data_IF_645300111133
#
_entry.id   IF_645300111133
#
_cell.length_a   1.000
_cell.length_b   1.000
_cell.length_c   1.000
_cell.angle_alpha   90.00
_cell.angle_beta   90.00
_cell.angle_gamma   90.00
#
_symmetry.space_group_name_H-M   'P 1'
#
loop_
_entity.id
_entity.type
_entity.pdbx_description
1 polymer ?
#
# COMPACT_ATOMS: atom_id res chain seq x y z
N UNK A 1 24.75 -0.57 3.22
CA UNK A 1 23.22 -0.60 3.69
C UNK A 1 22.10 0.06 2.62
N UNK A 2 21.48 -1.26 2.61
CA UNK A 2 20.15 -0.23 1.85
C UNK A 2 19.31 0.38 2.08
N UNK A 3 19.64 1.84 1.68
CA UNK A 3 18.16 2.89 2.34
C UNK A 3 16.70 2.36 2.22
N UNK A 4 15.94 2.14 3.02
CA UNK A 4 14.76 2.07 3.13
C UNK A 4 13.77 2.58 2.29
N UNK A 5 14.60 4.25 1.83
CA UNK A 5 13.71 5.19 0.60
C UNK A 5 13.96 4.28 -0.55
N UNK A 6 15.16 3.54 -1.07
CA UNK A 6 15.24 3.17 -2.01
C UNK A 6 14.57 1.77 -2.26
N UNK A 7 14.52 1.13 -1.47
CA UNK A 7 13.59 0.15 -1.49
C UNK A 7 12.53 0.16 -1.94
N UNK A 8 11.99 1.42 -1.30
CA UNK A 8 10.09 1.90 -1.39
C UNK A 8 9.76 2.10 -3.09
N UNK A 9 11.05 3.02 -3.49
CA UNK A 9 11.00 3.21 -4.94
C UNK A 9 10.92 2.56 -5.43
N UNK A 10 12.19 1.43 -5.50
CA UNK A 10 11.99 0.27 -6.11
C UNK A 10 11.30 -1.00 -6.13
N UNK A 11 10.78 -0.91 -5.15
CA UNK A 11 8.81 -1.69 -5.42
C UNK A 11 7.92 -1.02 -5.86
N UNK A 12 8.31 0.29 -6.16
CA UNK A 12 6.81 1.20 -7.04
C UNK A 12 7.32 1.16 -8.56
N UNK A 13 8.68 1.48 -8.99
CA UNK A 13 9.38 0.66 -9.86
C UNK A 13 8.79 -0.83 -11.03
N UNK A 14 9.31 -1.85 -9.72
CA UNK A 14 8.54 -2.87 -10.01
C UNK A 14 7.18 -3.07 -10.31
N UNK A 15 6.53 -2.95 -9.26
CA UNK A 15 4.85 -2.61 -9.58
C UNK A 15 4.92 -1.89 -10.61
N UNK A 16 5.31 -0.73 -11.23
CA UNK A 16 5.03 -0.16 -12.41
C UNK A 16 5.17 -0.91 -13.62
N UNK A 17 6.23 -1.85 -13.65
CA UNK A 17 6.73 -2.75 -14.60
C UNK A 17 5.04 -3.79 -14.84
N UNK A 18 5.14 -4.29 -13.66
CA UNK A 18 4.09 -5.53 -13.58
C UNK A 18 2.84 -4.68 -13.78
N UNK A 19 2.50 -3.60 -13.67
CA UNK A 19 0.96 -2.97 -14.05
C UNK A 19 1.10 -2.67 -15.85
N UNK A 20 2.17 -2.43 -16.25
CA UNK A 20 2.16 -2.36 -17.67
C UNK A 20 1.79 -3.50 -18.28
N UNK A 21 2.76 -4.21 -17.61
CA UNK A 21 1.81 -5.94 -18.63
C UNK A 21 0.27 -6.33 -18.18
N UNK A 22 0.12 -6.28 -16.83
CA UNK A 22 -1.28 -6.86 -16.55
C UNK A 22 -2.65 -5.62 -16.98
N UNK A 23 -2.33 -4.22 -17.47
CA UNK A 23 -3.51 -3.55 -17.67
C UNK A 23 -4.32 -2.73 -16.33
N UNK A 24 -4.59 -1.65 -16.41
CA UNK A 24 -5.30 -0.50 -15.28
C UNK A 24 -5.87 -1.34 -14.54
N UNK A 25 -7.17 -2.17 -14.87
CA UNK A 25 -8.36 -2.75 -14.69
C UNK A 25 -7.56 -3.74 -13.43
N UNK A 26 -6.58 -4.08 -13.76
CA UNK A 26 -6.53 -5.24 -12.95
C UNK A 26 -5.52 -4.34 -11.42
N UNK A 27 -5.42 -3.65 -11.57
CA UNK A 27 -4.43 -2.71 -10.95
C UNK A 27 -5.49 -1.50 -9.68
N UNK A 28 -6.19 -1.47 -10.28
CA UNK A 28 -7.76 -0.39 -9.79
C UNK A 28 -8.10 -0.99 -7.92
N UNK A 29 -8.75 -2.12 -8.56
CA UNK A 29 -9.22 -3.00 -7.12
C UNK A 29 -7.84 -2.98 -6.49
N UNK A 30 -6.53 -3.24 -6.35
CA UNK A 30 -5.64 -3.15 -5.42
C UNK A 30 -4.70 -2.00 -4.91
N UNK A 31 -5.01 -0.62 -5.80
CA UNK A 31 -4.96 1.01 -5.36
C UNK A 31 -5.98 0.51 -4.13
N UNK A 32 -7.55 0.14 -4.10
CA UNK A 32 -8.70 0.70 -3.50
C UNK A 32 -7.87 -0.27 -1.83
N UNK A 33 -7.44 -1.37 -2.55
CA UNK A 33 -7.60 -2.28 -0.97
C UNK A 33 -6.33 -1.75 -0.38
N UNK A 34 -4.92 -1.22 -0.84
CA UNK A 34 -4.16 -0.93 -0.13
C UNK A 34 -4.36 0.57 0.35
N UNK A 35 -5.19 1.10 0.11
CA UNK A 35 -5.48 3.11 0.71
C UNK A 35 -6.71 2.17 1.85
N UNK A 36 -7.71 1.36 1.90
CA UNK A 36 -8.33 0.94 2.54
C UNK A 36 -7.90 0.71 3.82
N UNK A 37 -6.64 -0.85 3.40
CA UNK A 37 -6.05 -1.50 4.77
C UNK A 37 -4.89 -0.35 5.28
N UNK A 38 -4.63 0.36 4.54
CA UNK A 38 -3.36 1.35 5.21
C UNK A 38 -4.28 2.42 6.11
N UNK A 39 -5.99 2.63 5.80
CA UNK A 39 -6.53 4.17 6.69
C UNK A 39 -6.91 3.11 7.66
N UNK A 40 -7.61 1.55 7.56
CA UNK A 40 -8.33 1.12 8.60
C UNK A 40 -7.06 0.53 9.56
N UNK A 41 -6.04 0.17 9.11
CA UNK A 41 -4.90 -0.08 10.32
C UNK A 41 -4.45 1.32 11.27
N UNK A 42 -3.98 2.62 10.56
CA UNK A 42 -3.66 3.89 11.24
C UNK A 42 -4.90 4.05 12.56
N UNK A 43 -6.42 4.21 11.65
CA UNK A 43 -7.44 4.37 12.44
C UNK A 43 -7.76 3.42 14.17
N UNK A 44 -7.42 2.19 13.59
CA UNK A 44 -7.44 0.70 14.37
C UNK A 44 -6.26 0.41 15.26
N UNK A 45 -5.50 1.32 14.80
CA UNK A 45 -4.11 1.33 15.88
C UNK A 45 -3.93 1.29 17.79
N UNK A 46 -4.57 2.20 17.82
CA UNK A 46 -5.23 2.05 19.61
C UNK A 46 -6.49 0.85 19.54
N UNK A 47 -7.01 0.32 18.91
CA UNK A 47 -8.09 -0.83 19.20
C UNK A 47 -7.30 -2.02 19.03
N UNK A 48 -6.22 -2.18 17.95
CA UNK A 48 -5.43 -3.46 17.74
C UNK A 48 -4.35 -3.03 18.90
N UNK A 49 -3.79 -2.35 19.39
CA UNK A 49 -3.03 -2.05 20.62
C UNK A 49 -3.82 -2.75 22.34
N UNK A 50 -4.87 -2.56 21.73
CA UNK A 50 -5.91 -2.96 23.21
C UNK A 50 -6.50 -4.13 23.50
N UNK A 51 -6.22 -5.31 22.27
CA UNK A 51 -6.26 -6.33 22.19
C UNK A 51 -6.07 -7.44 23.17
N UNK A 52 -6.43 -7.97 24.00
CA UNK A 52 -5.67 -8.56 24.98
C UNK A 52 -4.94 -9.71 24.95
N UNK A 53 -4.75 -10.14 23.65
CA UNK A 53 -3.50 -10.81 23.24
C UNK A 53 -2.44 -9.87 22.38
N UNK A 54 -2.67 -8.53 22.47
CA UNK A 54 -1.21 -7.91 21.84
C UNK A 54 -1.02 -7.06 22.75
N UNK A 55 -2.01 -6.70 24.02
CA UNK A 55 -1.73 -5.87 25.48
C UNK A 55 -0.50 -6.40 26.18
N UNK A 56 0.62 -5.46 26.06
CA UNK A 56 1.78 -6.26 26.29
C UNK A 56 2.82 -6.95 25.42
N UNK A 57 2.54 -7.36 24.38
CA UNK A 57 3.15 -8.13 23.62
C UNK A 57 4.28 -7.15 22.92
N UNK A 58 5.20 -7.53 22.83
CA UNK A 58 6.09 -7.02 22.21
C UNK A 58 6.07 -5.94 20.61
N UNK A 59 6.92 -4.99 20.67
CA UNK A 59 6.37 -3.87 18.88
C UNK A 59 6.67 -5.21 17.78
N UNK A 60 7.50 -6.24 18.21
CA UNK A 60 7.62 -6.97 16.78
C UNK A 60 6.14 -7.99 16.56
N UNK A 61 5.56 -8.37 17.32
CA UNK A 61 4.57 -8.98 17.22
C UNK A 61 3.41 -8.37 16.75
N UNK A 62 3.63 -7.02 17.33
CA UNK A 62 2.06 -6.04 17.16
C UNK A 62 2.54 -5.55 15.17
N UNK A 63 3.56 -5.29 15.09
CA UNK A 63 3.86 -5.00 13.38
C UNK A 63 4.02 -6.20 12.24
N UNK A 64 4.29 -7.36 12.97
CA UNK A 64 3.71 -8.65 12.53
C UNK A 64 2.45 -8.78 11.59
N UNK A 65 1.86 -8.99 12.93
CA UNK A 65 0.13 -8.42 12.61
C UNK A 65 -0.46 -7.71 11.89
N UNK A 66 0.37 -6.14 12.13
CA UNK A 66 -0.65 -4.88 11.11
C UNK A 66 0.32 -4.77 10.17
N UNK A 67 1.45 -5.48 9.38
CA UNK A 67 1.84 -6.14 8.05
C UNK A 67 1.28 -7.29 7.42
N UNK A 68 0.92 -8.39 8.57
CA UNK A 68 -0.18 -9.13 8.01
C UNK A 68 -1.66 -8.94 7.72
N UNK A 69 -2.09 -8.59 8.49
CA UNK A 69 -3.41 -8.03 8.03
C UNK A 69 -3.43 -7.06 6.90
N UNK A 70 -2.57 -6.17 7.01
CA UNK A 70 -2.33 -5.27 5.66
C UNK A 70 -2.14 -5.68 4.28
N UNK A 71 -1.04 -6.95 4.37
CA UNK A 71 -0.75 -7.86 2.98
C UNK A 71 -1.68 -8.89 2.62
N UNK A 72 -2.77 -9.47 3.76
CA UNK A 72 -4.11 -10.15 3.59
C UNK A 72 -4.92 -9.35 2.75
N UNK A 73 -5.02 -7.95 3.13
CA UNK A 73 -6.31 -7.06 2.26
C UNK A 73 -5.68 -7.06 0.86
N UNK A 74 -4.62 -6.13 0.86
CA UNK A 74 -3.80 -5.95 -0.43
C UNK A 74 -4.09 -7.34 -1.31
N UNK A 75 -3.53 -8.22 -0.93
CA UNK A 75 -3.53 -9.72 -1.26
C UNK A 75 -4.79 -9.89 -2.09
N UNK A 76 -6.27 -9.96 -0.92
CA UNK A 76 -7.63 -9.84 -1.72
C UNK A 76 -7.91 -9.09 -2.74
N UNK A 77 -7.45 -7.67 -2.67
CA UNK A 77 -7.17 -6.62 -4.02
C UNK A 77 -6.62 -7.06 -5.32
N UNK A 78 -6.08 -8.01 -5.21
CA UNK A 78 -5.33 -8.73 -6.15
C UNK A 78 -6.39 -9.64 -6.73
N UNK A 79 -7.04 -10.58 -5.40
CA UNK A 79 -7.45 -11.77 -6.12
C UNK A 79 -9.38 -11.02 -6.50
N UNK A 80 -9.68 -10.33 -6.35
CA UNK A 80 -11.19 -10.04 -6.77
C UNK A 80 -11.32 -10.48 -8.01
N UNK A 81 -10.76 -9.75 -9.13
CA UNK A 81 -10.88 -9.91 -10.47
C UNK A 81 -10.61 -10.94 -11.16
N UNK A 82 -9.79 -11.97 -9.98
CA UNK A 82 -9.21 -13.24 -11.08
C UNK A 82 -10.65 -14.00 -11.16
N UNK A 83 -11.45 -14.30 -10.39
CA UNK A 83 -12.79 -14.80 -10.70
C UNK A 83 -13.94 -14.78 -11.24
N UNK A 84 -13.83 -13.25 -11.83
CA UNK A 84 -15.35 -12.50 -12.87
C UNK A 84 -14.22 -12.52 -14.04
N UNK A 85 -13.07 -13.16 -14.35
CA UNK A 85 -12.84 -13.12 -16.02
C UNK A 85 -12.61 -14.79 -16.19
N UNK A 86 -12.02 -15.51 -15.31
CA UNK A 86 -12.38 -16.96 -15.57
C UNK A 86 -13.79 -17.41 -16.22
N UNK A 87 -14.90 -16.93 -15.49
CA UNK A 87 -16.52 -17.12 -16.17
C UNK A 87 -16.84 -17.10 -17.51
N UNK A 88 -15.84 -15.79 -17.92
CA UNK A 88 -15.81 -15.28 -19.86
C UNK A 88 -15.85 -15.99 -20.39
N UNK A 89 -14.21 -17.14 -20.12
CA UNK A 89 -13.64 -17.39 -21.33
C UNK A 89 -12.86 -17.07 -22.26
N UNK A 90 -12.69 -15.88 -22.13
CA UNK A 90 -12.21 -14.31 -22.50
C UNK A 90 -10.76 -14.45 -22.61
N UNK A 91 -9.51 -14.90 -23.45
CA UNK A 91 -8.26 -15.03 -23.29
C UNK A 91 -8.12 -13.30 -23.14
N UNK A 92 -6.72 -13.53 -22.73
CA UNK A 92 -6.48 -12.28 -22.21
C UNK A 92 -5.06 -11.93 -23.01
N UNK A 93 -5.73 -10.62 -23.57
CA UNK A 93 -4.62 -10.53 -25.04
C UNK A 93 -4.18 -9.50 -24.31
N UNK A 94 -2.86 -9.45 -24.80
CA UNK A 94 -1.86 -8.62 -24.14
C UNK A 94 -1.35 -7.42 -25.16
N UNK A 95 -2.74 -6.33 -24.78
CA UNK A 95 -2.22 -5.13 -26.07
C UNK A 95 -0.88 -4.49 -25.58
N UNK A 96 0.38 -5.00 -25.94
CA UNK A 96 1.49 -4.21 -25.44
C UNK A 96 1.31 -2.89 -26.23
N UNK A 97 1.68 -1.84 -25.83
CA UNK A 97 1.51 0.01 -26.28
C UNK A 97 0.14 0.08 -26.69
N UNK A 98 -0.47 -0.14 -25.27
CA UNK A 98 -2.33 0.51 -25.81
C UNK A 98 -2.27 1.79 -24.56
N UNK A 99 -3.04 2.73 -24.57
CA UNK A 99 -3.50 3.79 -23.35
C UNK A 99 -3.22 2.26 -22.45
N UNK A 100 -4.31 1.52 -22.08
CA UNK A 100 -4.64 0.86 -21.07
C UNK A 100 -3.04 0.05 -20.54
N UNK A 101 -2.07 0.10 -21.08
CA UNK A 101 -0.96 -0.49 -20.67
C UNK A 101 -0.71 0.98 -19.79
N UNK A 102 -0.04 2.08 -20.33
CA UNK A 102 0.48 2.97 -20.06
C UNK A 102 -0.50 3.17 -18.98
N UNK A 103 -1.80 3.19 -18.69
CA UNK A 103 -2.63 3.27 -17.58
C UNK A 103 -2.49 2.47 -16.68
N UNK A 104 -1.78 1.21 -16.97
CA UNK A 104 -1.70 0.13 -15.99
C UNK A 104 0.33 0.41 -15.32
N UNK A 105 0.96 1.01 -16.05
CA UNK A 105 2.06 1.61 -15.43
C UNK A 105 1.89 2.27 -14.26
N UNK A 106 1.46 2.99 -14.49
CA UNK A 106 1.06 4.21 -14.02
C UNK A 106 0.21 3.85 -12.52
N UNK A 107 -1.02 3.69 -12.63
CA UNK A 107 -1.53 2.53 -11.39
C UNK A 107 -0.92 1.61 -11.15
N UNK A 108 0.52 0.41 -11.23
CA UNK A 108 1.42 -0.46 -10.54
C UNK A 108 1.91 0.44 -10.21
N UNK A 109 2.81 1.37 -10.62
CA UNK A 109 3.69 2.91 -9.63
C UNK A 109 3.24 2.84 -9.02
N UNK A 110 1.99 3.68 -8.64
CA UNK A 110 1.37 3.60 -7.59
C UNK A 110 0.68 3.13 -6.35
N UNK A 111 0.41 1.59 -6.95
CA UNK A 111 0.33 1.32 -5.66
C UNK A 111 1.14 0.12 -5.51
N UNK A 112 2.73 -0.21 -6.33
CA UNK A 112 4.14 -0.71 -5.42
C UNK A 112 4.95 0.50 -4.29
N UNK A 113 4.08 2.36 -4.46
CA UNK A 113 4.64 2.79 -3.51
C UNK A 113 3.66 3.41 -2.44
N UNK A 114 1.85 2.73 -2.78
CA UNK A 114 0.86 3.08 -1.40
C UNK A 114 1.46 1.69 -0.95
N UNK A 115 2.03 0.47 -0.94
CA UNK A 115 2.25 -0.97 -0.36
C UNK A 115 3.54 -1.16 0.35
N UNK A 116 4.66 -0.35 -0.48
CA UNK A 116 5.82 -0.23 0.22
C UNK A 116 5.71 0.74 1.52
N UNK A 117 5.46 1.95 1.37
CA UNK A 117 5.15 3.42 1.91
C UNK A 117 4.69 3.11 3.16
N UNK A 118 3.45 2.14 3.06
CA UNK A 118 2.64 1.67 3.84
C UNK A 118 3.41 0.76 4.92
N UNK A 119 4.13 -0.12 4.22
CA UNK A 119 4.95 -0.84 5.16
C UNK A 119 6.09 -0.18 6.03
N UNK A 120 6.63 0.52 5.12
CA UNK A 120 7.54 1.29 5.78
C UNK A 120 7.00 2.22 7.12
N UNK A 121 5.66 2.86 6.43
CA UNK A 121 5.16 3.69 8.08
C UNK A 121 4.43 3.16 9.18
N UNK A 122 4.48 1.55 8.77
CA UNK A 122 3.91 0.55 10.32
C UNK A 122 5.68 -0.01 10.49
N UNK A 123 6.13 -0.10 10.26
CA UNK A 123 8.30 -0.32 11.00
C UNK A 123 8.09 0.96 11.74
N UNK A 124 8.02 2.28 11.49
CA UNK A 124 8.24 3.65 12.30
C UNK A 124 7.18 3.83 13.15
N UNK A 125 5.93 3.61 12.98
CA UNK A 125 5.14 3.75 14.26
C UNK A 125 5.05 2.39 15.41
N UNK A 126 6.13 1.12 14.94
CA UNK A 126 6.84 0.31 15.77
C UNK A 126 8.11 0.33 16.19
N UNK A 127 8.52 1.51 15.94
CA UNK A 127 9.92 2.04 16.26
C UNK A 127 11.34 1.06 15.80
N UNK A 128 10.99 0.63 14.67
CA UNK A 128 11.72 -0.18 13.90
C UNK A 128 11.87 -1.87 14.60
N UNK A 129 11.21 -2.31 14.57
CA UNK A 129 11.13 -3.48 15.64
C UNK A 129 12.04 -4.67 14.85
N UNK A 130 12.48 -4.72 14.04
CA UNK A 130 13.44 -5.60 13.03
C UNK A 130 14.57 -5.47 12.94
N UNK A 131 14.91 -4.76 14.23
CA UNK A 131 16.18 -4.22 14.64
C UNK A 131 17.27 -5.39 15.25
N UNK A 132 18.75 -5.91 14.69
CA UNK A 132 19.65 -4.99 13.96
C UNK A 132 19.61 -4.75 12.47
N UNK A 133 18.65 -6.25 11.70
CA UNK A 133 18.10 -5.78 10.52
C UNK A 133 17.72 -5.17 9.81
N UNK A 134 16.46 -4.15 9.81
CA UNK A 134 16.77 -2.64 10.06
C UNK A 134 16.16 -1.70 11.06
N UNK A 135 16.79 -0.33 10.62
CA UNK A 135 17.08 0.25 11.74
C UNK A 135 16.54 1.69 11.53
N UNK A 136 16.31 2.47 12.37
CA UNK A 136 15.73 3.89 12.52
C UNK A 136 16.49 4.77 11.39
N UNK A 137 16.39 5.35 10.34
CA UNK A 137 16.90 6.10 9.73
C UNK A 137 17.58 7.28 10.55
N UNK A 138 19.27 7.64 10.67
CA UNK A 138 19.85 8.81 10.92
C UNK A 138 18.96 10.18 10.43
N UNK A 139 18.97 11.08 11.16
CA UNK A 139 18.29 12.67 10.81
C UNK A 139 18.60 13.19 9.89
N UNK A 140 20.01 12.79 9.56
CA UNK A 140 20.40 13.59 8.43
C UNK A 140 21.14 12.55 7.05
N UNK A 141 20.33 11.23 6.97
CA UNK A 141 20.51 10.20 6.32
C UNK A 141 18.81 11.23 4.83
N UNK A 142 19.60 10.07 3.77
CA UNK A 142 18.41 10.85 2.55
C UNK A 142 16.91 10.01 2.76
N UNK A 143 16.76 8.58 3.97
CA UNK A 143 15.81 8.04 3.93
C UNK A 143 14.60 9.37 4.95
N UNK A 144 15.17 9.96 6.22
CA UNK A 144 14.75 11.02 6.82
C UNK A 144 14.05 12.06 5.90
N UNK A 145 15.00 12.56 5.14
CA UNK A 145 14.67 13.33 4.25
C UNK A 145 13.81 13.08 3.28
N UNK A 146 13.13 11.68 2.91
CA UNK A 146 12.15 11.17 2.01
C UNK A 146 11.09 10.69 2.51
N UNK A 147 10.76 10.93 4.24
CA UNK A 147 9.93 10.54 5.21
C UNK A 147 8.74 11.39 4.77
N UNK A 148 9.06 12.65 3.86
CA UNK A 148 7.90 13.59 3.68
C UNK A 148 7.14 13.09 2.29
N UNK A 149 7.45 12.04 1.63
CA UNK A 149 7.66 11.12 0.10
C UNK A 149 6.65 9.96 1.11
N UNK A 150 6.61 9.55 2.21
CA UNK A 150 5.62 8.43 2.48
C UNK A 150 4.50 8.49 1.79
N UNK A 151 3.56 7.96 1.48
CA UNK A 151 1.90 7.84 1.02
C UNK A 151 1.19 7.94 1.89
N UNK A 152 1.30 7.17 3.42
CA UNK A 152 0.61 7.53 4.28
C UNK A 152 0.60 8.99 4.98
N UNK A 153 1.88 9.35 5.12
CA UNK A 153 2.37 10.67 5.66
C UNK A 153 1.60 12.01 4.89
N UNK A 154 2.07 11.50 3.51
CA UNK A 154 1.23 12.78 2.81
C UNK A 154 -0.23 12.72 2.81
N UNK A 155 -0.81 11.45 2.63
CA UNK A 155 -2.64 11.49 2.53
C UNK A 155 -2.88 11.70 3.97
N UNK A 156 -2.61 11.76 5.50
CA UNK A 156 -2.80 12.15 6.59
C UNK A 156 -2.42 13.71 6.68
N UNK A 157 -2.00 14.38 5.61
CA UNK A 157 -2.17 15.53 5.86
C UNK A 157 -0.74 16.23 6.41
N UNK A 158 0.54 15.78 5.86
CA UNK A 158 1.47 15.53 6.46
C UNK A 158 2.17 15.41 7.54
N UNK A 159 3.65 15.71 8.01
CA UNK A 159 4.19 15.53 9.26
C UNK A 159 3.03 16.62 10.08
N UNK A 160 2.56 17.40 9.70
CA UNK A 160 1.45 18.03 10.40
C UNK A 160 0.52 18.22 10.99
N UNK A 161 -0.52 16.70 10.55
CA UNK A 161 -1.68 15.71 10.82
C UNK A 161 -3.17 16.66 10.25
N UNK A 162 -3.63 16.12 8.99
CA UNK A 162 -4.65 16.53 8.57
C UNK A 162 -5.67 15.22 8.44
N UNK A 163 -6.53 15.18 9.51
CA UNK A 163 -7.44 13.69 8.96
C UNK A 163 -8.12 13.31 8.28
N UNK A 164 -8.69 14.01 7.46
CA UNK A 164 -10.09 14.38 6.95
C UNK A 164 -9.85 14.06 5.11
N UNK A 165 -8.42 14.35 4.81
CA UNK A 165 -8.16 13.75 3.16
C UNK A 165 -8.20 12.31 2.61
N UNK A 166 -8.02 11.34 4.05
CA UNK A 166 -7.51 9.97 3.68
C UNK A 166 -8.84 9.46 3.42
N UNK A 167 -10.21 9.66 4.47
CA UNK A 167 -11.49 9.29 3.73
C UNK A 167 -12.31 9.30 2.80
N UNK A 168 -11.71 10.66 2.31
CA UNK A 168 -12.26 11.33 1.16
C UNK A 168 -11.57 10.93 -0.30
N UNK A 169 -10.39 10.18 -0.05
CA UNK A 169 -9.72 9.70 -0.89
C UNK A 169 -9.92 8.10 -1.37
N UNK A 170 -10.19 7.23 -0.31
CA UNK A 170 -10.78 5.57 -0.05
C UNK A 170 -12.40 5.79 -0.73
N UNK A 171 -13.11 7.15 -0.43
CA UNK A 171 -14.62 7.05 -0.51
C UNK A 171 -14.29 7.32 -1.77
N UNK A 172 -14.02 7.93 -2.94
CA UNK A 172 -13.58 8.17 -3.87
C UNK A 172 -12.92 7.00 -5.13
N UNK A 173 -11.58 6.87 -4.09
CA UNK A 173 -11.26 5.29 -4.30
C UNK A 173 -12.61 4.10 -5.12
N UNK A 174 -13.73 3.84 -4.05
CA UNK A 174 -14.53 2.84 -3.75
C UNK A 174 -15.26 3.36 -4.83
N UNK A 175 -15.59 4.87 -4.93
CA UNK A 175 -16.60 5.01 -6.13
C UNK A 175 -16.73 4.79 -7.40
N UNK A 176 -14.92 5.00 -7.86
CA UNK A 176 -14.90 5.22 -9.06
C UNK A 176 -14.53 3.11 -9.50
N UNK A 177 -14.45 2.64 -8.42
CA UNK A 177 -14.42 1.18 -8.58
C UNK A 177 -15.89 0.47 -9.03
N UNK A 178 -16.76 1.39 -8.21
CA UNK A 178 -18.86 0.90 -8.54
C UNK A 178 -18.81 1.52 -10.30
N UNK A 179 -18.31 2.73 -10.58
CA UNK A 179 -18.68 3.25 -11.70
C UNK A 179 -17.70 2.27 -12.72
N UNK A 180 -16.86 1.20 -12.56
CA UNK A 180 -16.31 0.71 -13.56
C UNK A 180 -16.61 -0.83 -13.89
N UNK A 181 -17.78 -1.03 -12.80
CA UNK A 181 -18.75 -2.24 -12.72
C UNK A 181 -20.13 -2.03 -13.48
N UNK A 182 -20.57 -1.20 -13.72
CA UNK A 182 -21.65 -1.03 -14.70
C UNK A 182 -21.36 -1.05 -15.95
#
# INVERSE_FOLDING_TARGET
>A
MIELSSLMWLTALMAAVAGYLRGWRRETPVMVAALFGAYLLIQADVLLRSIPFLTGAGRELTFIVQIGIFGLIVYLGYGFRTAAYYQRGRRVVFKLNSAASWLGLLFGGINGWLIAGTAWFLMDINEYPLSPFIVAPSATSPTALALGMNPVVLLTGGLGGGAPTFLLIAALAALVLAATSA
#
